data_IF_138795035073
#
_entry.id   IF_138795035073
#
_cell.length_a   1.000
_cell.length_b   1.000
_cell.length_c   1.000
_cell.angle_alpha   90.00
_cell.angle_beta   90.00
_cell.angle_gamma   90.00
#
_symmetry.space_group_name_H-M   'P 1'
#
loop_
_entity.id
_entity.type
_entity.pdbx_description
1 polymer ?
#
# COMPACT_ATOMS: atom_id res chain seq x y z
N UNK A 1 -11.35 13.98 -3.78
CA UNK A 1 -10.44 12.88 -3.98
C UNK A 1 -9.60 12.78 -2.81
N UNK A 2 -9.58 11.24 -2.52
CA UNK A 2 -8.68 11.16 -1.35
C UNK A 2 -7.06 11.60 -1.44
N UNK A 3 -6.39 11.46 -0.31
CA UNK A 3 -5.09 12.00 -0.30
C UNK A 3 -4.71 11.87 1.49
N UNK A 4 -3.42 11.24 1.11
CA UNK A 4 -2.63 10.83 2.37
C UNK A 4 -1.18 11.39 2.25
N UNK A 5 -0.55 11.28 3.60
CA UNK A 5 1.37 11.66 3.64
C UNK A 5 1.63 10.64 3.95
N UNK A 6 2.22 10.16 3.22
CA UNK A 6 3.24 8.85 3.57
C UNK A 6 4.89 9.25 4.14
N UNK A 7 5.02 9.08 5.35
CA UNK A 7 6.94 8.29 6.26
C UNK A 7 6.97 7.34 6.00
N UNK A 8 7.97 7.01 5.22
CA UNK A 8 8.81 5.26 5.16
C UNK A 8 9.75 5.52 6.22
N UNK A 9 10.36 4.85 7.04
CA UNK A 9 11.72 4.45 7.67
C UNK A 9 11.81 3.16 7.37
N UNK A 10 13.19 2.66 7.20
CA UNK A 10 13.89 1.45 7.74
C UNK A 10 13.93 1.33 9.02
N UNK A 11 13.57 -0.35 9.30
CA UNK A 11 12.98 -1.40 10.57
C UNK A 11 14.89 -1.40 10.31
N UNK A 12 15.47 -1.33 11.48
CA UNK A 12 16.70 -1.85 11.85
C UNK A 12 16.81 -2.74 12.71
N UNK A 13 15.68 -3.26 13.71
CA UNK A 13 15.56 -3.95 14.42
C UNK A 13 14.10 -4.31 14.98
N UNK A 14 13.66 -5.29 14.32
CA UNK A 14 12.15 -5.41 14.11
C UNK A 14 11.58 -5.91 15.26
N UNK A 15 12.20 -6.95 15.92
CA UNK A 15 11.65 -7.09 17.29
C UNK A 15 11.14 -5.94 18.47
N UNK A 16 12.12 -5.13 18.41
CA UNK A 16 11.86 -4.06 18.77
C UNK A 16 11.35 -3.32 18.95
N UNK A 17 10.83 -2.61 17.47
CA UNK A 17 10.13 -1.89 16.57
C UNK A 17 8.15 -2.90 17.21
N UNK A 18 8.72 -3.79 16.48
CA UNK A 18 7.24 -4.42 16.96
C UNK A 18 6.60 -4.89 18.48
N UNK A 19 7.59 -4.55 19.36
CA UNK A 19 7.44 -4.34 20.73
C UNK A 19 6.56 -2.81 21.12
N UNK A 20 7.64 -1.80 20.64
CA UNK A 20 6.71 -0.24 20.75
C UNK A 20 5.82 0.00 20.00
N UNK A 21 5.20 -0.43 18.60
CA UNK A 21 4.05 -0.73 18.25
C UNK A 21 3.00 -1.11 18.91
N UNK A 22 2.73 -2.16 19.42
CA UNK A 22 1.95 -2.85 19.83
C UNK A 22 1.77 -2.06 21.28
N UNK A 23 2.70 -1.69 22.12
CA UNK A 23 2.12 -0.63 23.22
C UNK A 23 1.67 0.53 22.70
N UNK A 24 1.86 1.18 21.52
CA UNK A 24 1.25 2.37 21.19
C UNK A 24 -0.57 2.00 20.38
N UNK A 25 -0.33 0.86 19.55
CA UNK A 25 -1.63 0.51 19.11
C UNK A 25 -2.71 -0.10 20.11
N UNK A 26 -2.33 -0.75 21.26
CA UNK A 26 -2.79 -1.86 22.35
C UNK A 26 -3.23 -3.10 21.49
N UNK A 27 -2.61 -3.46 20.38
CA UNK A 27 -2.98 -4.66 19.41
C UNK A 27 -2.04 -5.23 18.99
N UNK A 28 -1.90 -6.93 18.66
CA UNK A 28 -0.71 -7.34 18.42
C UNK A 28 -0.88 -6.92 16.95
N UNK A 29 -1.80 -6.40 16.01
CA UNK A 29 -1.52 -5.84 14.67
C UNK A 29 -2.22 -7.26 14.12
N UNK A 30 -2.33 -7.24 12.63
CA UNK A 30 -2.88 -8.51 12.06
C UNK A 30 -1.78 -8.03 10.43
N UNK A 31 -1.43 -9.55 10.24
CA UNK A 31 -0.99 -10.03 8.87
C UNK A 31 -1.66 -10.05 7.68
N UNK A 32 -2.01 -8.52 6.40
CA UNK A 32 -2.37 -8.87 5.52
C UNK A 32 -1.57 -9.50 4.38
N UNK A 33 -1.62 -10.37 3.65
CA UNK A 33 -0.95 -10.58 2.65
C UNK A 33 -1.26 -9.85 1.45
N UNK A 34 -0.15 -9.11 0.57
CA UNK A 34 -0.72 -8.31 -0.41
C UNK A 34 0.49 -8.68 -1.55
N UNK A 35 0.05 -8.65 -2.68
CA UNK A 35 0.96 -8.71 -4.05
C UNK A 35 0.27 -7.25 -4.59
N UNK A 36 1.30 -7.06 -5.10
CA UNK A 36 0.72 -5.40 -6.12
C UNK A 36 1.87 -5.99 -7.62
N UNK A 37 1.06 -5.39 -8.11
CA UNK A 37 1.29 -5.79 -9.95
C UNK A 37 1.40 -4.17 -10.23
N UNK A 38 2.21 -3.65 -11.09
CA UNK A 38 1.95 -2.50 -11.43
C UNK A 38 1.91 -2.12 -13.15
N UNK A 39 1.44 -1.40 -13.64
CA UNK A 39 1.13 -1.13 -15.05
C UNK A 39 1.88 -0.04 -15.53
N UNK A 40 2.21 -0.03 -16.65
CA UNK A 40 2.89 1.29 -17.72
C UNK A 40 1.63 2.48 -17.53
N UNK A 41 1.60 3.33 -17.17
CA UNK A 41 0.84 4.59 -17.47
C UNK A 41 1.39 5.80 -18.24
N UNK A 42 0.47 6.63 -18.81
CA UNK A 42 1.25 7.67 -18.75
C UNK A 42 1.48 8.79 -18.25
N UNK A 43 0.67 9.02 -17.37
CA UNK A 43 0.96 9.95 -16.41
C UNK A 43 0.61 8.81 -14.73
N UNK A 44 1.27 9.71 -13.65
CA UNK A 44 0.73 8.88 -12.31
C UNK A 44 1.15 7.03 -12.59
N UNK A 45 0.70 6.67 -11.57
CA UNK A 45 1.09 5.18 -10.97
C UNK A 45 -0.27 4.46 -11.39
N UNK A 46 0.29 2.91 -11.54
CA UNK A 46 -1.32 2.17 -11.56
C UNK A 46 -0.95 0.83 -10.83
N UNK A 47 -1.23 0.62 -10.12
CA UNK A 47 -0.95 -0.67 -9.25
C UNK A 47 -2.27 -1.65 -9.25
N UNK A 48 -2.29 -2.71 -9.57
CA UNK A 48 -3.44 -3.65 -8.79
C UNK A 48 -2.83 -4.31 -7.53
N UNK A 49 -3.43 -4.51 -6.49
CA UNK A 49 -3.31 -4.97 -5.13
C UNK A 49 -3.97 -6.08 -4.95
N UNK A 50 -3.46 -7.49 -4.67
CA UNK A 50 -4.22 -8.62 -4.46
C UNK A 50 -4.04 -9.30 -3.02
N UNK A 51 -5.13 -9.11 -2.03
CA UNK A 51 -4.95 -9.70 -1.02
C UNK A 51 -4.79 -11.16 -0.88
N UNK A 52 -4.69 -11.65 -1.93
CA UNK A 52 -4.91 -13.39 -1.58
C UNK A 52 -6.20 -13.98 -1.45
N UNK A 53 -6.80 -13.10 -0.79
CA UNK A 53 -8.16 -14.21 -0.65
C UNK A 53 -9.26 -13.87 -1.38
N UNK A 54 -9.02 -13.63 -2.81
CA UNK A 54 -9.28 -13.59 -4.28
C UNK A 54 -10.27 -12.00 -4.16
N UNK A 55 -10.27 -11.11 -3.14
CA UNK A 55 -10.44 -9.78 -3.73
C UNK A 55 -9.31 -8.97 -4.00
N UNK A 56 -9.46 -8.08 -3.97
CA UNK A 56 -8.09 -7.18 -4.78
C UNK A 56 -8.76 -5.62 -4.83
N UNK A 57 -7.91 -4.45 -5.59
CA UNK A 57 -8.03 -3.10 -5.58
C UNK A 57 -7.09 -2.42 -6.75
N UNK A 58 -7.51 -2.11 -7.72
CA UNK A 58 -6.92 -1.36 -8.77
C UNK A 58 -6.89 0.02 -7.96
N UNK A 59 -5.24 0.95 -8.08
CA UNK A 59 -5.18 1.79 -7.41
C UNK A 59 -4.13 2.95 -8.00
N UNK A 60 -5.28 3.89 -8.78
CA UNK A 60 -3.99 4.97 -9.52
C UNK A 60 -3.97 5.76 -8.48
N UNK A 61 -2.62 6.15 -8.74
CA UNK A 61 -2.02 7.41 -7.32
C UNK A 61 -1.01 8.44 -8.35
N UNK A 62 -1.16 9.75 -7.58
CA UNK A 62 0.30 10.44 -7.83
C UNK A 62 0.80 10.91 -6.84
N UNK A 63 1.97 10.95 -6.86
CA UNK A 63 2.84 11.04 -5.66
C UNK A 63 4.76 11.34 -6.19
N UNK A 64 5.06 12.62 -6.08
CA UNK A 64 6.41 12.82 -6.68
C UNK A 64 7.69 11.93 -5.60
N UNK A 65 8.52 12.09 -6.32
CA UNK A 65 9.65 10.96 -6.45
C UNK A 65 10.63 11.88 -5.30
N UNK A 66 10.41 11.83 -4.10
CA UNK A 66 11.15 12.90 -3.25
C UNK A 66 11.56 11.72 -1.66
N UNK A 67 12.79 12.40 -1.23
CA UNK A 67 12.84 11.42 -0.01
C UNK A 67 11.78 12.04 1.43
N UNK A 68 11.44 11.52 2.07
CA UNK A 68 10.98 12.13 3.11
C UNK A 68 9.24 11.99 2.90
N UNK A 69 8.15 12.65 3.67
CA UNK A 69 6.78 13.19 3.34
C UNK A 69 6.52 13.26 2.53
N UNK A 70 5.70 12.08 1.99
CA UNK A 70 5.08 12.68 0.30
C UNK A 70 3.85 12.78 0.34
N UNK A 71 3.31 13.89 -0.57
CA UNK A 71 1.52 13.73 -0.45
C UNK A 71 1.29 12.42 -1.85
N UNK A 72 0.48 12.11 -1.23
CA UNK A 72 -0.35 11.20 -2.81
C UNK A 72 -1.77 11.58 -3.10
N UNK A 73 -1.66 11.30 -3.91
CA UNK A 73 -3.22 11.57 -4.41
C UNK A 73 -3.78 10.49 -5.14
N UNK A 74 -4.82 9.93 -4.98
CA UNK A 74 -4.93 8.27 -5.08
C UNK A 74 -6.52 8.38 -5.55
N UNK A 75 -6.58 6.82 -6.30
CA UNK A 75 -8.40 6.58 -6.26
C UNK A 75 -7.95 4.87 -5.88
N UNK A 76 -9.24 4.58 -5.64
CA UNK A 76 -8.97 2.96 -5.32
C UNK A 76 -10.57 2.36 -5.79
N UNK A 77 -10.59 1.36 -6.68
CA UNK A 77 -11.30 1.10 -6.97
C UNK A 77 -11.14 -0.83 -6.71
N UNK A 78 -12.18 -1.31 -5.99
CA UNK A 78 -12.75 -2.36 -5.39
C UNK A 78 -12.21 -3.61 -6.35
N UNK A 79 -12.34 -4.86 -7.22
CA UNK A 79 -12.43 -5.85 -7.60
C UNK A 79 -12.74 -7.62 -6.85
N UNK A 80 -13.19 -7.97 -7.44
CA UNK A 80 -13.54 -9.44 -6.90
C UNK A 80 -12.67 -10.76 -7.84
N UNK A 81 -12.36 -10.12 -9.08
CA UNK A 81 -11.14 -10.71 -9.62
C UNK A 81 -10.06 -9.94 -10.00
N UNK A 82 -9.49 -9.97 -8.98
CA UNK A 82 -7.50 -9.36 -9.16
C UNK A 82 -6.42 -10.43 -10.26
N UNK A 83 -6.56 -11.82 -10.39
CA UNK A 83 -5.85 -12.22 -11.13
C UNK A 83 -6.73 -12.17 -12.72
N UNK A 84 -7.77 -12.34 -12.94
CA UNK A 84 -8.09 -11.95 -14.43
C UNK A 84 -7.75 -10.37 -14.42
N UNK A 85 -7.18 -9.15 -14.10
CA UNK A 85 -6.54 -8.30 -14.05
C UNK A 85 -5.51 -8.14 -14.14
N UNK A 86 -4.37 -9.38 -14.31
CA UNK A 86 -3.40 -9.39 -14.11
C UNK A 86 -2.88 -9.74 -15.92
N UNK A 87 -2.28 -9.24 -16.67
CA UNK A 87 -2.14 -9.20 -18.02
C UNK A 87 -0.24 -9.66 -18.00
#
# INVERSE_FOLDING_TARGET
MPRNVEIKAKINDWESSLKICQQLSGSSGEKILQRDVFFNTTKGRLKLRDFQDGNGQLIYYVRPDQLGPKLSNYSISNTADPHGLEV
#
